data_IF_389710748907
#
_entry.id   IF_389710748907
#
_cell.length_a   1.000
_cell.length_b   1.000
_cell.length_c   1.000
_cell.angle_alpha   90.00
_cell.angle_beta   90.00
_cell.angle_gamma   90.00
#
_symmetry.space_group_name_H-M   'P 1'
#
loop_
_entity.id
_entity.type
_entity.pdbx_description
1 polymer ?
#
# COMPACT_ATOMS: atom_id res chain seq x y z
N UNK A 1 -10.34 -17.53 4.62
CA UNK A 1 -9.57 -18.56 4.49
C UNK A 1 -8.70 -17.92 3.44
N UNK A 2 -7.22 -17.70 2.97
CA UNK A 2 -6.95 -17.36 2.04
C UNK A 2 -6.68 -18.68 0.70
N UNK A 3 -6.58 -18.05 -0.47
CA UNK A 3 -6.15 -18.73 -1.70
C UNK A 3 -4.77 -19.73 -1.58
N UNK A 4 -4.90 -20.54 -2.45
CA UNK A 4 -3.41 -21.10 -2.54
C UNK A 4 -2.27 -20.14 -2.91
N UNK A 5 -2.81 -19.08 -3.75
CA UNK A 5 -1.71 -18.63 -4.57
C UNK A 5 -1.19 -17.33 -3.30
N UNK A 6 -2.60 -17.01 -2.45
CA UNK A 6 -2.32 -15.87 -0.96
C UNK A 6 -1.17 -16.50 0.10
N UNK A 7 -1.82 -17.32 -0.09
CA UNK A 7 -0.74 -18.58 1.12
C UNK A 7 0.72 -18.74 0.23
N UNK A 8 0.92 -18.91 -0.77
CA UNK A 8 2.58 -18.94 -0.80
C UNK A 8 3.31 -17.73 -1.38
N UNK A 9 2.44 -16.82 -1.55
CA UNK A 9 2.52 -15.69 -1.23
C UNK A 9 3.30 -14.69 -0.21
N UNK A 10 2.34 -14.98 1.28
CA UNK A 10 2.79 -14.60 2.28
C UNK A 10 3.92 -15.29 3.00
N UNK A 11 3.74 -16.95 2.89
CA UNK A 11 5.39 -17.83 3.13
C UNK A 11 6.54 -16.90 2.67
N UNK A 12 6.72 -16.88 1.10
CA UNK A 12 7.53 -16.22 0.61
C UNK A 12 8.12 -14.53 1.37
N UNK A 13 7.12 -14.08 1.70
CA UNK A 13 7.17 -12.76 2.45
C UNK A 13 7.77 -12.57 3.85
N UNK A 14 7.34 -13.39 4.33
CA UNK A 14 7.55 -13.78 5.96
C UNK A 14 8.82 -14.44 5.80
N UNK A 15 9.42 -14.83 4.96
CA UNK A 15 10.65 -15.70 4.25
C UNK A 15 12.29 -14.51 4.47
N UNK A 16 11.43 -13.50 2.89
CA UNK A 16 12.13 -12.31 2.49
C UNK A 16 12.52 -11.36 4.48
N UNK A 17 11.09 -11.15 5.10
CA UNK A 17 11.18 -10.13 5.88
C UNK A 17 12.17 -11.15 7.12
N UNK A 18 12.13 -12.11 7.46
CA UNK A 18 12.65 -13.08 8.34
C UNK A 18 14.38 -12.86 8.02
N UNK A 19 15.09 -12.45 6.85
CA UNK A 19 16.19 -12.83 6.53
C UNK A 19 16.74 -11.66 6.41
N UNK A 20 15.83 -10.40 6.12
CA UNK A 20 16.10 -8.95 6.33
C UNK A 20 16.39 -8.93 7.85
N UNK A 21 15.30 -8.71 8.64
CA UNK A 21 15.44 -9.06 10.16
C UNK A 21 16.41 -9.81 10.80
N UNK A 22 17.39 -11.05 10.29
CA UNK A 22 18.62 -11.56 10.86
C UNK A 22 19.90 -10.65 9.80
N UNK A 23 19.96 -10.45 8.80
CA UNK A 23 21.06 -9.43 7.83
C UNK A 23 21.36 -8.26 8.87
N UNK A 24 20.20 -7.67 9.09
CA UNK A 24 20.22 -6.58 10.01
C UNK A 24 20.06 -6.36 11.75
N UNK A 25 20.68 -7.26 12.17
CA UNK A 25 20.24 -7.50 13.40
C UNK A 25 18.82 -7.15 14.22
N UNK A 26 18.04 -7.15 13.60
CA UNK A 26 16.74 -6.89 14.11
C UNK A 26 16.05 -8.19 14.95
N UNK A 27 15.16 -8.57 15.84
CA UNK A 27 14.39 -8.88 16.36
C UNK A 27 14.04 -9.67 15.71
N UNK A 28 13.21 -10.66 15.37
CA UNK A 28 12.31 -11.55 15.14
C UNK A 28 11.12 -11.83 16.31
N UNK A 29 10.10 -11.11 16.24
CA UNK A 29 8.90 -10.79 17.07
C UNK A 29 7.62 -11.57 16.47
N UNK A 30 7.37 -12.18 17.21
CA UNK A 30 5.73 -12.62 17.23
C UNK A 30 4.90 -11.25 16.19
N UNK A 31 5.07 -10.22 17.09
CA UNK A 31 4.41 -8.82 16.87
C UNK A 31 4.47 -8.76 15.46
N UNK A 32 5.91 -8.35 15.24
CA UNK A 32 5.97 -7.99 13.67
C UNK A 32 5.83 -9.12 12.96
N UNK A 33 5.73 -10.28 12.66
CA UNK A 33 4.86 -11.06 11.71
C UNK A 33 3.59 -11.37 11.79
N UNK A 34 2.87 -10.77 12.48
CA UNK A 34 1.64 -10.51 13.01
C UNK A 34 1.15 -9.12 12.10
N UNK A 35 1.83 -8.30 12.46
CA UNK A 35 1.64 -7.05 11.51
C UNK A 35 1.67 -7.08 10.03
N UNK A 36 3.28 -7.91 9.65
CA UNK A 36 3.02 -8.23 8.01
C UNK A 36 2.30 -9.14 7.47
N UNK A 37 1.40 -9.70 8.36
CA UNK A 37 0.30 -10.71 8.12
C UNK A 37 -0.90 -9.25 7.96
N UNK A 38 -1.29 -8.70 8.77
CA UNK A 38 -2.40 -7.78 8.44
C UNK A 38 -2.07 -7.53 7.39
N UNK A 39 -0.98 -6.75 6.62
CA UNK A 39 -0.72 -5.89 5.91
C UNK A 39 -0.74 -6.94 4.74
N UNK A 40 -1.19 -7.68 4.49
CA UNK A 40 -1.09 -8.95 3.38
C UNK A 40 -1.73 -9.65 3.51
N UNK A 41 -2.60 -8.86 4.44
CA UNK A 41 -4.32 -9.30 3.99
C UNK A 41 -5.54 -8.12 4.00
N UNK A 42 -4.67 -7.34 3.82
CA UNK A 42 -5.40 -5.79 3.16
C UNK A 42 -5.38 -5.39 2.12
N UNK A 43 -6.12 -5.42 0.78
CA UNK A 43 -6.36 -5.59 -0.23
C UNK A 43 -5.94 -4.38 -1.05
N UNK A 44 -6.34 -3.19 0.09
CA UNK A 44 -6.26 -1.51 -0.34
C UNK A 44 -5.29 -0.78 0.07
N UNK A 45 -5.28 0.48 0.53
CA UNK A 45 -4.17 1.33 0.67
C UNK A 45 -4.89 1.28 2.43
N UNK A 46 -3.89 1.83 3.12
CA UNK A 46 -3.86 1.88 4.26
C UNK A 46 -3.13 3.09 5.01
N UNK A 47 -3.45 3.05 6.30
CA UNK A 47 -2.85 4.45 7.13
C UNK A 47 -2.21 3.54 8.54
N UNK A 48 -1.54 4.26 9.22
CA UNK A 48 -1.19 3.13 10.37
C UNK A 48 -2.34 3.59 11.20
N UNK A 49 -2.87 4.61 11.36
CA UNK A 49 -4.29 4.54 12.44
C UNK A 49 -5.26 3.42 12.12
N UNK A 50 -5.52 3.08 10.87
CA UNK A 50 -6.30 2.26 10.08
C UNK A 50 -5.76 0.74 10.26
N UNK A 51 -4.80 0.85 10.31
CA UNK A 51 -3.80 -0.37 10.54
C UNK A 51 -3.88 -1.20 12.19
N UNK A 52 -3.61 0.00 12.93
CA UNK A 52 -3.53 -0.03 14.51
C UNK A 52 -5.03 -0.47 15.02
N UNK A 53 -6.48 0.18 14.55
CA UNK A 53 -7.58 -0.10 14.72
C UNK A 53 -7.96 -1.29 14.20
N UNK A 54 -7.30 -1.97 13.40
CA UNK A 54 -7.62 -3.82 12.60
C UNK A 54 -6.92 -4.56 13.44
N UNK A 55 -5.83 -4.34 13.91
CA UNK A 55 -4.60 -5.49 15.15
C UNK A 55 -5.74 -5.19 16.38
N UNK A 56 -5.71 -3.85 16.35
CA UNK A 56 -6.49 -4.32 17.66
C UNK A 56 -8.09 -4.76 18.11
N UNK A 57 -8.53 -4.94 17.10
CA UNK A 57 -9.90 -5.34 16.92
C UNK A 57 -9.57 -7.18 16.90
N UNK A 58 -8.70 -7.57 16.38
CA UNK A 58 -8.11 -8.83 16.47
C UNK A 58 -7.54 -9.19 17.43
N UNK A 59 -7.14 -8.51 18.81
CA UNK A 59 -6.77 -8.62 19.91
C UNK A 59 -5.38 -9.04 19.83
N UNK A 60 -4.87 -8.27 18.62
CA UNK A 60 -3.38 -8.41 18.77
C UNK A 60 -2.88 -7.36 19.79
N UNK A 61 -1.86 -7.45 20.77
CA UNK A 61 -0.99 -6.36 21.45
C UNK A 61 0.06 -5.80 21.25
N UNK A 62 -0.27 -4.81 20.29
CA UNK A 62 0.81 -3.92 19.82
C UNK A 62 0.79 -2.53 19.99
N UNK A 63 1.88 -1.73 19.64
CA UNK A 63 1.94 -0.83 20.49
C UNK A 63 2.07 0.26 19.08
N UNK A 64 1.71 2.01 18.88
CA UNK A 64 2.11 2.65 17.35
C UNK A 64 3.19 2.58 17.31
N UNK A 65 4.25 2.78 18.22
CA UNK A 65 5.97 2.50 18.25
C UNK A 65 5.94 1.20 17.38
N UNK A 66 5.68 -0.11 17.82
CA UNK A 66 6.13 -1.40 17.38
C UNK A 66 5.54 -1.23 15.68
N UNK A 67 4.02 -0.54 15.55
CA UNK A 67 3.29 -0.79 13.89
C UNK A 67 4.37 0.45 12.86
N UNK A 68 4.64 1.42 13.60
CA UNK A 68 6.01 2.43 12.63
C UNK A 68 7.30 1.71 12.57
N UNK A 69 8.01 1.40 13.78
CA UNK A 69 9.19 0.58 13.27
C UNK A 69 9.17 -0.70 12.30
N UNK A 70 8.07 -1.27 12.30
CA UNK A 70 7.23 -2.62 11.71
C UNK A 70 7.45 -1.88 10.16
N UNK A 71 6.31 -1.01 9.62
CA UNK A 71 6.55 -0.24 8.84
C UNK A 71 8.09 -0.47 8.16
N UNK A 72 8.50 0.88 8.65
CA UNK A 72 9.63 1.10 8.40
C UNK A 72 10.69 -0.13 7.85
N UNK A 73 10.69 -1.40 8.72
CA UNK A 73 11.54 -2.39 8.33
C UNK A 73 11.18 -3.10 7.06
N UNK A 74 9.72 -2.51 6.73
CA UNK A 74 8.64 -3.13 5.68
C UNK A 74 9.35 -2.70 4.54
N UNK A 75 9.17 -1.23 4.60
CA UNK A 75 9.42 -0.38 3.36
C UNK A 75 10.89 -0.46 2.97
N UNK A 76 12.45 -0.91 3.76
CA UNK A 76 13.17 -0.70 3.28
C UNK A 76 13.52 -2.43 2.84
N UNK A 77 12.94 -3.64 3.19
CA UNK A 77 12.97 -4.57 2.56
C UNK A 77 12.15 -4.38 1.43
N UNK A 78 10.73 -3.58 1.06
CA UNK A 78 10.65 -3.32 -0.42
C UNK A 78 9.30 -4.25 -0.47
N UNK A 79 8.91 -4.62 0.76
CA UNK A 79 7.58 -5.71 1.06
C UNK A 79 6.34 -4.72 1.19
N UNK A 80 6.57 -3.18 1.43
CA UNK A 80 6.14 -2.26 1.27
C UNK A 80 5.91 -1.04 0.49
N UNK A 81 5.20 -0.45 -0.30
CA UNK A 81 5.41 1.00 -0.99
C UNK A 81 4.40 2.48 0.01
N UNK A 82 4.94 3.13 0.26
CA UNK A 82 4.67 4.50 1.13
C UNK A 82 4.36 5.57 -0.13
N UNK A 83 2.75 5.65 -0.07
CA UNK A 83 2.49 7.01 -1.11
C UNK A 83 1.51 7.80 -0.14
N UNK A 84 2.44 8.89 -0.80
CA UNK A 84 1.85 10.41 -0.25
C UNK A 84 0.73 11.08 -1.12
N UNK A 85 -0.44 10.68 -0.78
CA UNK A 85 -1.89 11.40 -1.31
C UNK A 85 -2.35 13.00 -0.92
N UNK A 86 -1.46 13.70 -1.06
CA UNK A 86 -2.45 15.33 -0.61
C UNK A 86 -1.25 15.40 0.78
N UNK A 87 -1.57 16.43 1.19
CA UNK A 87 -0.64 17.22 2.56
C UNK A 87 -0.11 16.40 3.78
N UNK A 88 -0.81 15.55 4.41
CA UNK A 88 -1.01 14.86 5.87
C UNK A 88 -1.18 13.55 6.06
N UNK A 89 -1.11 12.92 5.20
CA UNK A 89 -1.60 10.99 5.58
C UNK A 89 -0.47 10.41 4.51
N UNK A 90 0.44 9.55 5.11
CA UNK A 90 1.26 8.82 4.17
C UNK A 90 0.32 7.17 4.26
N UNK A 91 0.05 6.84 2.87
CA UNK A 91 -0.42 5.67 2.57
C UNK A 91 0.28 4.48 2.29
N UNK A 92 0.04 3.20 2.98
CA UNK A 92 0.84 2.40 2.36
C UNK A 92 -0.02 1.09 1.68
N UNK A 93 0.75 0.63 0.94
CA UNK A 93 0.45 -0.82 0.50
C UNK A 93 1.31 -1.66 -0.08
N UNK A 94 1.18 -2.95 0.07
CA UNK A 94 1.57 -4.62 0.17
C UNK A 94 2.94 -4.40 -1.70
N UNK A 95 3.66 -4.67 -1.50
CA UNK A 95 4.79 -4.19 -2.76
C UNK A 95 4.84 -5.74 -3.84
N UNK A 96 4.89 -6.78 -3.05
CA UNK A 96 5.35 -7.90 -3.28
C UNK A 96 4.85 -8.78 -4.53
N UNK A 97 5.18 -9.34 -5.37
CA UNK A 97 4.31 -9.62 -6.91
C UNK A 97 3.06 -8.17 -7.26
N UNK A 98 2.90 -7.43 -6.60
CA UNK A 98 1.70 -6.52 -6.62
C UNK A 98 1.76 -5.76 -7.96
N UNK A 99 1.10 -5.70 -8.82
CA UNK A 99 1.21 -5.21 -10.30
C UNK A 99 1.33 -3.72 -10.01
N UNK A 100 2.09 -2.90 -11.03
CA UNK A 100 1.77 -1.80 -11.28
C UNK A 100 0.52 -1.00 -11.70
N UNK A 101 0.54 -0.03 -10.58
CA UNK A 101 -1.18 -0.06 -11.16
C UNK A 101 -0.91 2.33 -10.76
N UNK A 102 -1.74 3.17 -11.19
CA UNK A 102 -1.52 4.16 -11.29
C UNK A 102 -2.69 4.79 -9.99
N UNK A 103 -2.68 6.25 -9.47
CA UNK A 103 -3.97 6.40 -8.50
C UNK A 103 -4.89 7.59 -9.02
N UNK A 104 -5.90 7.57 -8.94
CA UNK A 104 -6.99 8.77 -8.87
C UNK A 104 -7.03 9.36 -7.28
N UNK A 105 -6.72 10.19 -7.16
CA UNK A 105 -7.41 10.73 -5.21
C UNK A 105 -8.22 11.76 -5.53
N UNK A 106 -9.44 11.43 -4.78
CA UNK A 106 -10.47 12.50 -4.50
C UNK A 106 -10.40 13.21 -3.46
N UNK A 107 -10.18 14.91 -4.09
CA UNK A 107 -9.96 15.48 -3.10
C UNK A 107 -11.20 16.54 -2.44
N UNK A 108 -12.25 15.47 -2.52
CA UNK A 108 -13.78 16.15 -1.34
C UNK A 108 -13.48 14.95 -0.41
N UNK A 109 -13.41 13.89 -0.42
CA UNK A 109 -13.28 12.11 0.42
C UNK A 109 -12.05 11.78 0.69
N UNK A 110 -10.47 11.94 -0.02
CA UNK A 110 -9.33 11.75 0.28
C UNK A 110 -9.41 10.09 -0.26
N UNK A 111 -10.44 9.51 -0.74
CA UNK A 111 -10.65 7.95 -1.58
C UNK A 111 -9.45 8.03 -2.33
N UNK A 112 -9.01 6.91 -2.55
CA UNK A 112 -7.94 6.52 -3.21
C UNK A 112 -8.27 5.27 -4.58
N UNK A 113 -8.56 5.86 -5.62
CA UNK A 113 -9.02 4.66 -6.74
C UNK A 113 -7.39 4.21 -7.26
N UNK A 114 -7.36 3.11 -7.88
CA UNK A 114 -6.56 2.46 -8.67
C UNK A 114 -7.31 2.40 -9.94
N UNK A 115 -6.29 1.93 -11.27
CA UNK A 115 -6.57 1.97 -12.06
C UNK A 115 -5.17 1.91 -13.34
N UNK A 116 -5.77 0.84 -14.42
CA UNK A 116 -4.46 0.89 -15.18
C UNK A 116 -4.72 1.28 -16.73
N UNK A 117 -3.84 1.77 -17.07
CA UNK A 117 -4.13 2.01 -18.61
C UNK A 117 -2.65 1.79 -19.45
N UNK A 118 -2.92 1.00 -20.63
CA UNK A 118 -1.88 0.43 -20.96
C UNK A 118 -0.79 1.60 -21.86
N UNK A 119 -1.88 2.85 -21.91
CA UNK A 119 -0.93 4.01 -22.62
C UNK A 119 -0.04 4.65 -22.12
N UNK A 120 0.17 4.32 -20.70
CA UNK A 120 1.25 5.09 -19.64
C UNK A 120 2.12 4.01 -19.85
N UNK A 121 2.01 3.04 -20.12
CA UNK A 121 3.48 1.84 -20.09
C UNK A 121 3.97 2.87 -22.16
N UNK A 122 3.30 2.65 -23.00
CA UNK A 122 3.55 3.52 -24.14
C UNK A 122 4.17 4.65 -24.00
N UNK A 123 4.04 5.74 -23.57
CA UNK A 123 4.27 7.10 -23.09
C UNK A 123 5.79 6.04 -22.08
N UNK A 124 6.06 5.50 -20.95
CA UNK A 124 7.17 5.12 -20.17
C UNK A 124 7.97 4.96 -21.51
N UNK A 125 8.19 4.18 -22.37
CA UNK A 125 9.02 3.15 -23.12
C UNK A 125 9.02 4.67 -24.36
N UNK A 126 8.26 5.20 -25.02
CA UNK A 126 9.07 6.25 -25.61
C UNK A 126 9.37 7.47 -25.24
N UNK A 127 9.09 7.65 -24.06
CA UNK A 127 10.32 8.40 -22.92
C UNK A 127 11.57 7.92 -22.74
N UNK A 128 11.41 6.66 -22.79
CA UNK A 128 13.16 6.02 -22.79
C UNK A 128 13.85 6.17 -23.60
N UNK A 129 13.11 5.94 -24.49
CA UNK A 129 13.83 5.59 -26.37
C UNK A 129 14.30 7.01 -26.76
N UNK A 130 13.53 8.34 -26.30
CA UNK A 130 13.64 9.16 -26.56
C UNK A 130 15.22 10.11 -25.37
N UNK A 131 15.31 9.56 -24.64
CA UNK A 131 16.18 10.08 -23.54
C UNK A 131 17.14 8.97 -23.34
N UNK A 132 17.34 7.61 -23.86
CA UNK A 132 18.11 6.80 -24.12
C UNK A 132 17.95 6.41 -22.40
N UNK A 133 17.05 5.88 -21.58
CA UNK A 133 17.12 5.44 -20.45
C UNK A 133 16.18 4.18 -20.79
N UNK A 134 16.67 3.39 -19.50
CA UNK A 134 15.60 2.31 -19.44
C UNK A 134 15.07 2.15 -17.82
N UNK A 135 13.83 3.08 -18.19
CA UNK A 135 13.17 3.36 -17.10
C UNK A 135 12.16 1.87 -16.11
N UNK A 136 12.77 1.90 -15.09
CA UNK A 136 12.01 0.53 -14.32
C UNK A 136 10.77 0.87 -13.97
N UNK A 137 10.25 2.24 -13.55
CA UNK A 137 9.01 1.94 -12.77
C UNK A 137 8.71 3.96 -13.14
N UNK A 138 7.20 3.88 -12.58
CA UNK A 138 6.51 5.64 -12.72
C UNK A 138 5.69 5.27 -11.46
N UNK A 139 5.37 6.58 -11.22
CA UNK A 139 4.09 6.65 -10.42
C UNK A 139 3.39 7.63 -11.16
N UNK A 140 2.17 7.92 -11.22
CA UNK A 140 1.05 8.74 -11.76
C UNK A 140 -0.31 9.16 -10.53
N UNK A 141 -0.09 9.89 -10.26
CA UNK A 141 -1.36 10.03 -9.29
C UNK A 141 -1.87 11.91 -10.22
N UNK A 142 -3.32 11.05 -10.55
CA UNK A 142 -4.43 12.24 -10.93
C UNK A 142 -5.09 12.55 -9.51
N UNK A 143 -5.47 14.28 -8.97
CA UNK A 143 -6.35 14.68 -7.99
C UNK A 143 -7.88 15.22 -9.00
N UNK A 144 -8.84 14.80 -8.02
CA UNK A 144 -9.95 14.85 -9.08
C UNK A 144 -10.85 15.48 -7.73
N UNK A 145 -12.35 16.29 -8.02
CA UNK A 145 -13.06 16.33 -7.31
C UNK A 145 -14.72 15.24 -8.06
N UNK A 146 -15.06 15.10 -6.96
CA UNK A 146 -16.72 13.99 -7.33
C UNK A 146 -17.42 14.58 -7.76
N UNK A 147 -17.52 14.20 -9.77
CA UNK A 147 -18.93 15.08 -10.17
C UNK A 147 -20.08 15.09 -10.00
N UNK A 148 -20.18 13.58 -8.82
CA UNK A 148 -21.54 13.65 -8.08
C UNK A 148 -22.01 14.90 -7.23
N UNK A 149 -20.88 15.28 -6.59
CA UNK A 149 -20.57 16.22 -5.53
C UNK A 149 -20.61 17.46 -6.00
N UNK A 150 -19.67 18.00 -6.98
CA UNK A 150 -19.97 18.73 -7.65
C UNK A 150 -21.25 19.30 -7.91
N UNK A 151 -22.43 18.64 -8.18
CA UNK A 151 -23.58 18.64 -9.07
C UNK A 151 -24.54 18.73 -7.97
N UNK A 152 -24.21 18.50 -6.77
CA UNK A 152 -25.14 18.39 -5.15
C UNK A 152 -25.74 17.36 -4.69
N UNK A 153 -25.51 16.16 -5.69
CA UNK A 153 -25.02 14.71 -5.01
C UNK A 153 -24.34 14.29 -4.12
N UNK A 154 -24.63 13.31 -3.58
CA UNK A 154 -23.99 12.48 -2.92
C UNK A 154 -22.96 11.41 -3.45
N UNK A 155 -21.67 11.50 -2.84
CA UNK A 155 -20.46 10.71 -3.18
C UNK A 155 -21.21 9.27 -2.68
N UNK A 156 -21.45 8.71 -3.91
CA UNK A 156 -22.07 7.16 -3.36
C UNK A 156 -20.72 5.78 -3.34
N UNK A 157 -19.60 6.58 -3.17
CA UNK A 157 -18.22 5.38 -2.81
C UNK A 157 -17.49 6.21 -1.59
N UNK A 158 -18.53 7.34 -1.09
CA UNK A 158 -18.23 6.83 0.53
C UNK A 158 -18.69 6.16 1.16
N UNK A 159 -17.91 5.13 1.72
CA UNK A 159 -18.71 4.36 2.51
C UNK A 159 -19.10 4.99 3.69
N UNK A 160 -20.63 4.42 3.94
CA UNK A 160 -21.01 5.29 5.16
C UNK A 160 -19.85 5.14 6.44
N UNK A 161 -19.88 5.94 7.46
CA UNK A 161 -18.90 5.07 8.70
C UNK A 161 -19.91 4.64 9.75
N UNK A 162 -20.09 3.13 9.35
CA UNK A 162 -20.57 2.73 10.58
C UNK A 162 -19.70 2.55 11.54
#
# INVERSE_FOLDING_TARGET
MLSEPETEIFENVKEIFSKYLGDHSHRKTPERFAILAEVYATDVHFDIESLYVKMKAKNYRVSRATLYNTIELLLDCKLVTKHQFGKNIAHFERSYKYAQHDHLICQDCGKVFEFCDPRIQQIQNMAGDVLDFTITNHSLNFYGSCKKLANGGKCDRMKQAD
#
